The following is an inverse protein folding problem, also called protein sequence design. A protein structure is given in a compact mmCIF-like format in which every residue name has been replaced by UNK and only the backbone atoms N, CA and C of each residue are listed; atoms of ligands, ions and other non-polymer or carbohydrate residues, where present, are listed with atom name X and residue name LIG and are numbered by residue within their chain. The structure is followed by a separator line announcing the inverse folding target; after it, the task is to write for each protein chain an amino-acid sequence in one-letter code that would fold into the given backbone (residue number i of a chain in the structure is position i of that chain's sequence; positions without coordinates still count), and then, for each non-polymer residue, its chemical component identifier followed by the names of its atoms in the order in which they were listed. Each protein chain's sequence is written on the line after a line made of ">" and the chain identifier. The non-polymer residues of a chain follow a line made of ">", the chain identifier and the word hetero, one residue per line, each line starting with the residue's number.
data_IF_432117863031
#
_entry.id   IF_432117863031
#
_cell.length_a   1.000
_cell.length_b   1.000
_cell.length_c   1.000
_cell.angle_alpha   90.00
_cell.angle_beta   90.00
_cell.angle_gamma   90.00
#
_symmetry.space_group_name_H-M   'P 1'
#
loop_
_entity.id
_entity.type
_entity.pdbx_description
1 polymer ?
#
# COMPACT_ATOMS: atom_id res chain seq x y z
N UNK A 1 -18.12 1.35 -7.63
CA UNK A 1 -18.00 1.79 -6.34
C UNK A 1 -16.71 2.97 -6.18
N UNK A 2 -17.10 4.28 -5.47
CA UNK A 2 -15.45 5.13 -5.21
C UNK A 2 -15.58 5.11 -4.11
N UNK A 3 -14.23 4.78 -4.27
CA UNK A 3 -13.38 4.85 -2.74
C UNK A 3 -12.88 6.55 -2.54
N UNK A 4 -11.94 6.54 -1.29
CA UNK A 4 -11.50 7.75 -0.86
C UNK A 4 -10.09 7.97 -1.34
N UNK A 5 -10.15 6.58 -0.67
CA UNK A 5 -8.31 6.20 -0.63
C UNK A 5 -7.75 4.64 -1.41
N UNK A 6 -6.89 4.73 -2.31
CA UNK A 6 -6.55 3.12 -2.79
C UNK A 6 -5.18 3.33 -2.30
N UNK A 7 -4.69 2.12 -1.09
CA UNK A 7 -3.48 1.65 -1.15
C UNK A 7 -2.87 -0.14 -1.96
N UNK A 8 -1.98 0.49 -2.75
CA UNK A 8 -1.29 -0.07 -3.52
C UNK A 8 -0.02 -0.71 -3.72
N UNK A 9 -0.43 -2.15 -3.34
CA UNK A 9 1.31 -3.09 -3.08
C UNK A 9 2.02 -3.64 -4.20
N UNK A 10 3.09 -4.02 -4.46
CA UNK A 10 3.81 -4.91 -5.04
C UNK A 10 3.08 -6.23 -4.87
N UNK A 11 3.67 -6.82 -3.58
CA UNK A 11 3.32 -8.13 -2.72
C UNK A 11 1.84 -7.78 -2.03
N UNK A 12 1.05 -8.65 -1.73
CA UNK A 12 -0.11 -9.20 -0.59
C UNK A 12 1.18 -9.02 0.69
N UNK A 13 0.92 -8.17 1.88
CA UNK A 13 1.61 -7.44 2.63
C UNK A 13 2.51 -6.27 2.66
N UNK A 14 2.69 -4.98 1.62
CA UNK A 14 3.56 -4.39 1.31
C UNK A 14 2.43 -2.97 1.99
N UNK A 15 1.67 -3.22 1.70
CA UNK A 15 0.33 -2.49 2.30
C UNK A 15 0.33 -2.08 3.97
N UNK A 16 0.05 -3.62 4.53
CA UNK A 16 0.32 -3.92 5.68
C UNK A 16 1.07 -3.43 6.55
N UNK A 17 2.63 -3.89 6.10
CA UNK A 17 4.06 -2.89 6.01
C UNK A 17 4.18 -1.24 6.52
N UNK A 18 3.75 -1.18 5.14
CA UNK A 18 3.60 0.15 4.80
C UNK A 18 3.12 1.47 5.73
N UNK A 19 1.74 1.12 5.34
CA UNK A 19 0.87 2.06 5.59
C UNK A 19 -0.75 1.82 6.43
N UNK A 20 -0.70 0.85 6.95
CA UNK A 20 -2.44 0.13 7.71
C UNK A 20 -2.60 1.29 9.10
N UNK A 21 -1.40 1.10 9.69
CA UNK A 21 -2.29 2.07 10.87
C UNK A 21 -2.69 3.37 10.16
N UNK A 22 -2.77 3.89 9.47
CA UNK A 22 -2.98 5.25 8.61
C UNK A 22 -4.52 4.66 8.05
N UNK A 23 -4.41 3.79 7.21
CA UNK A 23 -5.52 3.47 6.46
C UNK A 23 -6.82 3.05 7.49
N UNK A 24 -6.06 2.32 8.48
CA UNK A 24 -7.29 2.12 10.01
C UNK A 24 -8.02 3.74 10.79
N UNK A 25 -6.93 4.00 10.74
CA UNK A 25 -7.11 5.51 11.41
C UNK A 25 -8.29 6.14 10.33
N UNK A 26 -7.75 5.82 8.92
CA UNK A 26 -8.62 6.93 7.90
C UNK A 26 -10.65 6.38 7.75
N UNK A 27 -10.38 4.80 8.08
CA UNK A 27 -11.47 4.05 7.87
C UNK A 27 -12.40 4.70 9.58
N UNK A 28 -11.52 4.56 10.49
CA UNK A 28 -12.31 5.68 11.82
C UNK A 28 -12.96 6.60 11.44
N UNK A 29 -12.26 7.74 10.72
CA UNK A 29 -12.57 8.82 10.32
C UNK A 29 -14.07 9.18 9.10
N UNK A 30 -14.31 7.62 8.69
CA UNK A 30 -15.22 7.31 7.83
C UNK A 30 -14.88 7.29 6.47
N UNK A 31 -13.68 6.89 6.15
CA UNK A 31 -13.50 6.89 4.59
C UNK A 31 -13.53 5.83 4.83
N UNK A 32 -13.71 5.54 2.88
CA UNK A 32 -13.89 4.54 2.50
C UNK A 32 -12.46 3.94 1.22
N UNK A 33 -11.73 2.85 1.74
CA UNK A 33 -10.35 2.30 1.37
C UNK A 33 -10.64 1.01 0.81
N UNK A 34 -9.62 0.87 -0.46
CA UNK A 34 -9.29 -0.34 -1.50
C UNK A 34 -8.09 -0.31 -0.89
N UNK A 35 -7.59 -1.90 -1.41
CA UNK A 35 -6.36 -2.44 -1.65
C UNK A 35 -5.93 -2.79 -2.98
N UNK A 36 -5.18 -2.89 -3.73
CA UNK A 36 -4.48 -3.41 -4.52
C UNK A 36 -3.45 -4.24 -4.06
N UNK A 37 -3.03 -5.30 -4.56
CA UNK A 37 -1.89 -6.54 -4.78
C UNK A 37 -1.81 -6.09 -6.10
N UNK A 38 0.03 -6.05 -6.98
CA UNK A 38 0.43 -5.95 -8.04
C UNK A 38 0.35 -7.80 -8.49
N UNK A 39 0.84 -8.18 -7.17
CA UNK A 39 1.20 -9.43 -7.79
C UNK A 39 0.59 -10.59 -6.94
N UNK A 40 0.95 -12.10 -6.67
CA UNK A 40 0.59 -12.88 -5.98
C UNK A 40 1.38 -13.37 -4.73
N UNK A 41 2.96 -12.48 -5.15
CA UNK A 41 3.84 -13.12 -3.92
C UNK A 41 4.56 -14.37 -4.42
N UNK A 42 4.25 -14.52 -5.75
CA UNK A 42 4.06 -15.97 -6.02
C UNK A 42 5.69 -16.79 -6.31
N UNK A 43 6.64 -15.89 -6.00
CA UNK A 43 8.06 -16.23 -5.89
C UNK A 43 8.72 -16.21 -4.59
N UNK A 44 8.10 -15.94 -3.19
CA UNK A 44 7.91 -15.80 -2.02
C UNK A 44 8.53 -17.45 -1.46
N UNK A 45 9.57 -17.20 -0.84
CA UNK A 45 10.44 -18.32 0.01
C UNK A 45 9.24 -19.36 0.45
N UNK A 46 8.77 -18.54 1.51
CA UNK A 46 7.78 -19.16 2.38
C UNK A 46 5.88 -19.11 1.41
N UNK A 47 5.54 -20.26 2.03
CA UNK A 47 4.07 -20.24 1.73
C UNK A 47 3.78 -20.37 0.23
N UNK A 48 2.64 -20.33 -0.36
CA UNK A 48 1.95 -20.60 -1.80
C UNK A 48 1.71 -18.78 -2.42
N UNK A 49 0.58 -19.31 -3.54
CA UNK A 49 -0.03 -18.06 -3.83
C UNK A 49 -1.31 -18.49 -3.41
N UNK A 50 -1.69 -19.57 -3.14
CA UNK A 50 -3.14 -19.69 -2.65
C UNK A 50 -3.29 -19.11 -0.90
N UNK A 51 -1.79 -19.63 0.25
CA UNK A 51 -2.01 -19.16 1.16
C UNK A 51 -1.48 -17.47 1.62
N UNK A 52 -1.04 -16.91 0.76
CA UNK A 52 -0.59 -15.39 0.27
C UNK A 52 -2.67 -14.79 0.08
N UNK A 53 -2.93 -15.46 -1.04
CA UNK A 53 -4.76 -15.25 -1.00
C UNK A 53 -5.18 -15.56 0.18
N UNK A 54 -5.11 -16.13 0.95
CA UNK A 54 -5.77 -16.28 2.26
C UNK A 54 -5.47 -15.50 3.39
N UNK A 55 -4.14 -15.20 3.46
CA UNK A 55 -3.76 -14.40 4.48
C UNK A 55 -3.98 -12.80 3.92
N UNK A 56 -3.91 -12.67 2.38
CA UNK A 56 -4.26 -10.98 2.39
C UNK A 56 -6.01 -10.99 2.43
N UNK A 57 -7.16 -11.56 2.54
CA UNK A 57 -8.30 -11.79 2.87
C UNK A 57 -8.46 -11.47 4.31
N UNK A 58 -7.74 -12.18 5.08
CA UNK A 58 -7.75 -12.39 6.28
C UNK A 58 -7.23 -10.65 7.41
N UNK A 59 -6.06 -10.34 6.32
CA UNK A 59 -5.64 -9.12 6.81
C UNK A 59 -6.88 -8.24 6.21
N UNK A 60 -7.03 -7.95 4.98
CA UNK A 60 -8.11 -7.03 4.59
C UNK A 60 -9.49 -7.22 5.31
N UNK A 61 -9.75 -8.17 6.36
CA UNK A 61 -10.95 -8.24 6.89
C UNK A 61 -10.22 -7.40 7.94
N UNK A 62 -9.13 -7.75 9.03
CA UNK A 62 -9.19 -7.70 9.92
C UNK A 62 -8.70 -5.54 9.56
N UNK A 63 -8.16 -5.27 8.94
CA UNK A 63 -8.39 -3.88 8.16
C UNK A 63 -9.42 -2.95 8.66
N UNK A 64 -10.59 -3.83 7.94
CA UNK A 64 -11.82 -3.59 7.72
C UNK A 64 -11.96 -2.55 6.45
N UNK A 65 -11.31 -2.83 5.20
CA UNK A 65 -11.07 -2.26 3.50
C UNK A 65 -12.74 -2.82 2.81
N UNK A 66 -12.70 -2.03 2.44
CA UNK A 66 -13.99 -1.47 1.32
C UNK A 66 -13.48 -3.25 0.62
N UNK A 67 -12.49 -3.25 -0.29
CA UNK A 67 -12.28 -4.33 -1.56
C UNK A 67 -10.88 -4.55 -1.37
N UNK A 68 -10.58 -5.26 -1.83
CA UNK A 68 -8.80 -5.76 -2.46
C UNK A 68 -8.92 -6.37 -3.60
N UNK A 69 -8.11 -6.25 -4.06
CA UNK A 69 -8.25 -6.93 -5.50
C UNK A 69 -6.52 -7.20 -5.84
N UNK A 70 -6.22 -8.27 -6.31
CA UNK A 70 -4.88 -8.62 -6.76
C UNK A 70 -5.35 -8.58 -8.06
N UNK A 71 -3.78 -7.56 -8.92
CA UNK A 71 -3.31 -7.87 -10.70
C UNK A 71 -3.42 -9.03 -11.27
N UNK A 72 -2.46 -9.68 -10.18
CA UNK A 72 -1.68 -11.01 -10.68
C UNK A 72 -0.85 -10.91 -12.13
N UNK A 73 0.00 -9.74 -11.84
CA UNK A 73 1.04 -9.37 -12.69
C UNK A 73 1.94 -10.37 -11.96
N UNK A 74 3.55 -10.86 -12.81
CA UNK A 74 4.32 -11.73 -12.59
C UNK A 74 5.66 -10.90 -11.93
N UNK A 75 5.10 -11.67 -10.23
CA UNK A 75 6.26 -11.29 -9.25
C UNK A 75 7.68 -10.96 -9.93
N UNK A 76 8.30 -10.58 -9.48
CA UNK A 76 9.77 -10.20 -9.78
C UNK A 76 9.85 -9.59 -10.93
N UNK A 77 9.43 -9.99 -12.30
CA UNK A 77 9.28 -9.55 -13.47
C UNK A 77 8.05 -8.62 -13.98
N UNK A 78 7.69 -8.05 -13.53
CA UNK A 78 6.40 -7.51 -13.87
C UNK A 78 7.01 -6.28 -14.00
N UNK A 79 7.00 -4.74 -15.62
CA UNK A 79 7.52 -4.12 -15.69
C UNK A 79 6.53 -2.91 -16.01
N UNK A 80 7.32 -1.56 -15.65
CA UNK A 80 6.35 -0.65 -15.84
C UNK A 80 6.24 0.07 -17.75
N UNK A 81 5.17 -0.49 -18.31
CA UNK A 81 4.99 -0.80 -19.98
C UNK A 81 3.46 -0.31 -20.17
N UNK A 82 2.81 -0.08 -21.29
CA UNK A 82 1.43 0.21 -21.42
C UNK A 82 0.89 -0.87 -20.88
N UNK A 83 0.75 -2.42 -21.28
CA UNK A 83 0.23 -2.87 -20.83
C UNK A 83 -0.34 -3.08 -19.26
N UNK A 84 1.00 -3.23 -17.76
CA UNK A 84 0.51 -3.11 -16.59
C UNK A 84 -0.15 -1.68 -16.47
N UNK A 85 0.35 -0.68 -17.45
CA UNK A 85 -0.28 0.76 -16.99
C UNK A 85 -1.60 1.03 -17.10
N UNK A 86 -2.45 0.36 -18.32
CA UNK A 86 -3.57 0.44 -18.97
C UNK A 86 -4.25 -0.79 -17.80
N UNK A 87 -3.86 -1.34 -17.34
CA UNK A 87 -4.74 -2.75 -16.42
C UNK A 87 -4.42 -1.85 -15.37
N UNK A 88 -3.84 -0.77 -14.63
CA UNK A 88 -3.82 -0.03 -13.57
C UNK A 88 -4.69 1.40 -13.82
N UNK A 89 -4.52 1.78 -14.79
CA UNK A 89 -5.80 2.73 -15.16
C UNK A 89 -7.20 2.44 -15.04
N UNK A 90 -7.58 1.31 -15.50
CA UNK A 90 -8.66 0.69 -15.55
C UNK A 90 -9.21 0.56 -13.97
N UNK A 91 -8.19 0.47 -12.69
CA UNK A 91 -8.70 0.42 -11.66
C UNK A 91 -9.02 1.22 -11.24
N UNK A 92 -8.08 2.46 -11.65
CA UNK A 92 -8.18 3.58 -10.71
C UNK A 92 -9.18 4.61 -11.13
N UNK A 93 -10.08 4.34 -12.51
CA UNK A 93 -10.90 4.76 -13.01
C UNK A 93 -12.36 4.10 -12.69
N UNK A 94 -12.10 2.94 -12.40
CA UNK A 94 -13.42 2.08 -11.58
C UNK A 94 -13.32 2.56 -10.18
N UNK A 95 -12.75 2.63 -9.44
CA UNK A 95 -12.68 3.31 -7.91
C UNK A 95 -12.53 4.55 -7.50
N UNK A 96 -12.04 5.30 -8.44
CA UNK A 96 -11.80 7.01 -8.55
C UNK A 96 -11.64 7.58 -7.21
N UNK A 97 -10.26 6.97 -6.99
CA UNK A 97 -9.51 7.24 -5.88
C UNK A 97 -9.33 8.87 -5.22
N UNK A 98 -9.61 9.42 -4.35
CA UNK A 98 -8.71 10.96 -4.34
C UNK A 98 -7.44 11.13 -4.14
N UNK A 99 -7.02 10.20 -2.96
CA UNK A 99 -5.76 9.51 -2.65
C UNK A 99 -5.20 7.96 -3.21
N UNK A 100 -4.17 8.27 -3.69
CA UNK A 100 -3.33 7.09 -4.09
C UNK A 100 -2.35 6.85 -3.00
N UNK A 101 -1.97 5.60 -2.26
CA UNK A 101 -0.67 5.42 -1.59
C UNK A 101 -0.26 4.10 -2.08
N UNK A 102 1.18 3.95 -2.47
CA UNK A 102 1.85 2.89 -2.77
C UNK A 102 3.39 2.70 -2.54
N UNK A 103 4.25 2.01 -3.06
CA UNK A 103 5.43 1.55 -2.49
C UNK A 103 6.33 2.84 -2.70
N UNK A 104 7.11 2.61 -1.66
CA UNK A 104 8.44 3.36 -1.44
C UNK A 104 8.96 3.68 -3.16
N UNK A 105 9.50 5.11 -3.25
CA UNK A 105 10.48 5.13 -4.18
C UNK A 105 11.65 4.45 -4.52
N UNK A 106 12.43 4.47 -3.44
CA UNK A 106 13.53 3.19 -3.53
C UNK A 106 13.34 1.98 -2.29
N UNK A 107 14.11 1.02 -2.45
CA UNK A 107 13.03 -0.22 -1.18
C UNK A 107 14.59 -1.14 -1.69
N UNK A 108 14.81 -2.39 -0.59
CA UNK A 108 15.53 -2.89 -0.66
C UNK A 108 14.36 -4.34 -2.26
N UNK A 109 13.57 -4.33 -1.81
CA UNK A 109 13.03 -5.20 -3.02
C UNK A 109 12.93 -4.52 -4.12
N UNK A 110 13.28 -4.93 -5.85
CA UNK A 110 12.96 -4.59 -6.72
C UNK A 110 12.22 -4.42 -7.13
N UNK A 111 10.54 -4.87 -6.72
CA UNK A 111 9.43 -4.91 -7.20
C UNK A 111 8.92 -3.20 -6.32
N UNK A 112 9.45 -2.80 -5.13
CA UNK A 112 8.56 -1.55 -4.33
C UNK A 112 9.32 -0.32 -5.23
N UNK A 113 10.37 0.24 -5.85
CA UNK A 113 10.67 0.77 -6.46
C UNK A 113 9.62 0.99 -8.12
N UNK A 114 9.60 -0.61 -8.61
CA UNK A 114 9.24 -0.60 -10.21
C UNK A 114 7.48 -0.25 -10.21
N UNK A 115 7.07 -1.06 -8.56
CA UNK A 115 5.25 -0.72 -8.63
C UNK A 115 5.53 0.51 -8.05
N UNK A 116 6.00 1.45 -7.43
CA UNK A 116 5.71 3.19 -6.96
C UNK A 116 5.80 3.79 -8.40
N UNK A 117 6.81 3.30 -9.02
CA UNK A 117 6.48 4.23 -10.71
C UNK A 117 5.56 3.98 -11.30
N UNK A 118 5.42 2.29 -11.76
CA UNK A 118 4.37 2.21 -12.59
C UNK A 118 2.89 2.76 -11.80
N UNK A 119 2.68 2.67 -10.67
CA UNK A 119 1.51 3.11 -10.26
C UNK A 119 1.28 4.60 -10.22
N UNK A 120 2.64 5.34 -9.95
CA UNK A 120 2.35 6.93 -10.33
C UNK A 120 2.34 7.25 -11.76
N UNK A 121 3.19 6.38 -12.75
CA UNK A 121 2.63 6.74 -14.27
C UNK A 121 1.10 6.48 -14.49
N UNK A 122 0.52 5.90 -14.11
CA UNK A 122 -0.62 5.03 -13.96
C UNK A 122 -1.66 6.13 -13.69
N UNK A 123 -1.75 6.58 -12.62
CA UNK A 123 -2.26 7.61 -11.48
C UNK A 123 -2.42 9.28 -12.75
N UNK A 124 -1.06 9.03 -13.58
CA UNK A 124 -1.19 10.50 -14.37
C UNK A 124 -1.48 10.03 -15.68
N UNK A 125 -1.54 8.77 -16.09
CA UNK A 125 -2.30 8.64 -17.44
C UNK A 125 -3.78 8.18 -17.26
N UNK A 126 -4.36 7.84 -16.21
CA UNK A 126 -5.81 7.78 -15.69
C UNK A 126 -6.65 8.99 -15.71
N UNK A 127 -5.76 9.88 -16.19
CA UNK A 127 -6.52 11.29 -16.21
C UNK A 127 -6.68 11.78 -17.28
N UNK A 128 -6.15 11.18 -18.64
CA UNK A 128 -5.59 11.46 -19.92
C UNK A 128 -7.12 11.23 -21.22
N UNK A 129 -8.06 11.97 -21.33
CA UNK A 129 -9.43 11.59 -21.74
C UNK A 129 -8.51 10.98 -23.47
N UNK A 130 -7.65 11.34 -23.66
CA UNK A 130 -7.43 10.11 -25.04
C UNK A 130 -7.05 8.50 -24.39
N UNK A 131 -7.01 8.09 -23.44
CA UNK A 131 -6.76 7.14 -23.21
C UNK A 131 -8.32 6.11 -22.67
N UNK A 132 -8.88 5.66 -23.72
CA UNK A 132 -9.67 4.63 -23.85
C UNK A 132 -9.44 3.05 -23.04
N UNK A 133 -10.34 3.12 -22.03
CA UNK A 133 -10.42 2.16 -20.82
C UNK A 133 -12.00 1.84 -20.88
N UNK A 134 -11.95 0.44 -20.94
CA UNK A 134 -13.41 -0.63 -20.44
C UNK A 134 -13.32 -0.71 -18.99
N UNK A 135 -14.51 -0.60 -18.05
CA UNK A 135 -14.52 -1.49 -17.05
C UNK A 135 -14.70 -2.96 -16.97
N UNK A 136 -13.83 -3.46 -16.45
CA UNK A 136 -13.77 -4.94 -16.10
C UNK A 136 -14.96 -5.57 -15.77
N UNK A 137 -16.10 -5.27 -15.19
CA UNK A 137 -16.83 -5.57 -14.88
C UNK A 137 -18.47 -4.86 -15.33
N UNK A 138 -18.09 -3.92 -16.11
CA UNK A 138 -19.66 -3.13 -16.56
C UNK A 138 -19.30 -2.95 -18.05
N UNK A 139 -20.76 -2.78 -18.34
CA UNK A 139 -20.55 -2.19 -20.24
C UNK A 139 -20.13 -0.82 -19.94
N UNK A 140 -19.01 -0.24 -20.99
CA UNK A 140 -18.92 0.78 -21.58
C UNK A 140 -17.51 1.58 -21.22
N UNK A 141 -17.32 3.00 -21.95
CA UNK A 141 -16.04 3.41 -21.33
C UNK A 141 -16.32 3.99 -20.65
N UNK A 142 -14.73 4.08 -19.39
CA UNK A 142 -14.61 4.28 -17.96
C UNK A 142 -14.01 6.06 -18.47
N UNK A 143 -15.19 7.12 -18.03
CA UNK A 143 -14.21 8.40 -17.44
C UNK A 143 -13.09 8.70 -17.32
N UNK A 144 -11.84 9.49 -17.99
CA UNK A 144 -11.15 9.79 -17.24
C UNK A 144 -11.30 10.23 -15.51
N UNK A 145 -9.93 9.88 -14.99
CA UNK A 145 -9.91 10.16 -13.61
C UNK A 145 -8.68 9.52 -13.03
N UNK A 146 -8.34 11.70 -12.53
CA UNK A 146 -6.61 11.26 -11.93
C UNK A 146 -6.82 11.62 -10.33
N UNK A 147 -6.26 10.94 -9.61
CA UNK A 147 -6.06 10.73 -8.04
C UNK A 147 -5.66 12.59 -7.79
N UNK A 148 -6.15 13.45 -6.76
CA UNK A 148 -5.12 14.50 -6.27
C UNK A 148 -4.08 14.12 -5.81
N UNK A 149 -3.65 13.32 -5.37
CA UNK A 149 -2.59 13.03 -4.43
C UNK A 149 -2.14 11.36 -4.92
N UNK A 150 -0.47 11.45 -4.62
CA UNK A 150 -0.43 10.09 -4.70
C UNK A 150 1.18 10.23 -3.64
N UNK A 151 1.14 9.59 -2.52
CA UNK A 151 2.35 9.63 -1.57
C UNK A 151 2.52 8.23 -1.89
N UNK A 152 4.12 7.56 -1.29
CA UNK A 152 4.40 6.89 -1.16
C UNK A 152 4.75 6.57 0.10
N UNK A 153 4.38 4.87 0.76
CA UNK A 153 5.07 4.95 2.26
C UNK A 153 6.35 4.74 2.33
N UNK A 154 6.77 4.37 3.42
CA UNK A 154 8.02 4.15 3.43
C UNK A 154 8.03 2.30 4.15
N UNK A 155 8.90 2.03 3.88
CA UNK A 155 9.22 0.63 3.73
C UNK A 155 10.40 0.11 4.51
N UNK A 156 11.23 -0.60 3.76
CA UNK A 156 12.59 -1.50 4.31
C UNK A 156 13.60 -0.32 4.34
N UNK A 157 13.75 0.60 3.50
CA UNK A 157 14.98 1.46 3.23
C UNK A 157 14.80 2.48 4.28
N UNK A 158 15.23 3.16 4.80
CA UNK A 158 15.34 4.59 5.67
C UNK A 158 15.09 5.11 4.58
N UNK A 159 14.18 6.26 4.54
CA UNK A 159 13.76 7.18 3.22
C UNK A 159 13.60 8.54 4.26
N UNK A 160 13.75 9.55 4.14
CA UNK A 160 13.82 10.88 4.84
C UNK A 160 11.94 11.01 4.25
N UNK A 161 11.15 11.16 5.22
CA UNK A 161 9.39 11.23 5.06
C UNK A 161 9.10 13.02 4.57
N UNK A 162 8.72 13.23 3.59
CA UNK A 162 8.05 14.91 3.30
C UNK A 162 6.98 15.17 4.08
N UNK A 163 5.79 14.11 5.09
CA UNK A 163 5.09 14.33 6.25
C UNK A 163 4.98 13.12 6.80
N UNK A 164 4.89 13.01 8.21
CA UNK A 164 4.33 11.74 8.86
C UNK A 164 2.91 12.07 9.18
N UNK A 165 2.19 11.00 9.51
CA UNK A 165 1.02 10.66 10.33
C UNK A 165 0.69 9.95 11.46
N UNK A 166 0.18 10.61 12.50
CA UNK A 166 0.12 10.43 13.55
C UNK A 166 -1.12 9.37 13.72
N UNK A 167 -0.18 7.83 14.08
CA UNK A 167 -0.82 6.83 14.03
C UNK A 167 -1.04 5.95 15.57
N UNK A 168 -0.86 7.21 16.53
CA UNK A 168 -1.32 6.80 17.77
C UNK A 168 -2.12 6.46 18.49
N UNK A 169 -2.66 4.87 18.84
CA UNK A 169 -3.79 4.28 19.08
C UNK A 169 -4.24 2.78 17.95
N UNK A 170 -3.65 2.95 16.47
CA UNK A 170 -3.89 2.31 15.62
C UNK A 170 -2.55 1.27 15.17
N UNK A 171 -1.41 1.01 16.11
CA UNK A 171 -0.70 0.00 15.88
C UNK A 171 -0.75 -1.25 16.35
N UNK A 172 -1.90 -1.62 17.11
CA UNK A 172 -2.33 -3.05 17.54
C UNK A 172 -2.72 -3.81 16.55
N UNK A 173 -3.96 -2.58 15.48
CA UNK A 173 -4.73 -3.20 14.33
C UNK A 173 -3.79 -3.53 13.56
N UNK A 174 -2.49 -2.48 12.95
CA UNK A 174 -1.98 -2.70 12.28
C UNK A 174 -0.97 -4.05 12.13
N UNK A 175 -0.42 -4.51 13.62
CA UNK A 175 0.14 -5.34 13.86
C UNK A 175 -0.42 -6.57 13.66
N UNK A 176 -1.81 -6.68 14.16
CA UNK A 176 -2.96 -8.03 14.34
C UNK A 176 -2.92 -8.25 12.35
N UNK A 177 -2.90 -7.05 11.28
CA UNK A 177 -2.92 -7.55 10.24
C UNK A 177 -1.75 -7.88 9.54
N UNK A 178 -0.59 -7.63 10.36
CA UNK A 178 0.51 -7.72 9.77
C UNK A 178 0.89 -9.28 9.70
N UNK A 179 0.45 -9.79 10.95
CA UNK A 179 0.72 -11.30 11.56
C UNK A 179 -0.42 -12.13 11.10
N UNK A 180 -1.63 -11.62 10.58
CA UNK A 180 -2.28 -12.41 9.38
C UNK A 180 -1.32 -13.30 8.46
N UNK A 181 -0.44 -12.81 7.58
CA UNK A 181 0.46 -13.24 6.97
C UNK A 181 1.65 -14.16 7.59
N UNK A 182 0.94 -15.17 8.31
CA UNK A 182 1.43 -15.92 8.94
C UNK A 182 2.44 -17.15 8.54
N UNK A 183 2.72 -17.13 7.19
CA UNK A 183 4.12 -18.01 6.44
C UNK A 183 4.69 -16.58 6.37
N UNK A 184 5.00 -15.22 6.26
CA UNK A 184 5.76 -14.07 5.77
C UNK A 184 6.61 -14.23 7.18
N UNK A 185 5.24 -13.75 8.07
CA UNK A 185 6.19 -13.59 10.06
C UNK A 185 6.65 -14.33 10.62
N UNK A 186 7.47 -13.53 11.67
CA UNK A 186 7.33 -14.30 12.86
C UNK A 186 7.02 -15.59 12.93
N UNK A 187 7.09 -16.70 13.02
CA UNK A 187 6.06 -17.43 14.01
C UNK A 187 7.01 -18.69 14.88
N UNK A 188 7.16 -18.36 15.86
CA UNK A 188 8.56 -19.54 16.78
C UNK A 188 7.94 -21.07 16.35
N UNK A 189 7.19 -21.56 15.78
CA UNK A 189 6.43 -22.99 15.61
C UNK A 189 6.27 -22.91 13.79
N UNK A 190 7.44 -22.54 13.22
CA UNK A 190 7.17 -22.08 11.75
C UNK A 190 8.55 -23.40 11.55
N UNK A 191 8.25 -24.49 10.62
CA UNK A 191 9.06 -25.27 10.11
C UNK A 191 9.97 -24.54 8.66
N UNK A 192 9.34 -23.42 8.26
CA UNK A 192 9.67 -22.79 6.95
C UNK A 192 11.48 -22.49 6.45
N UNK A 193 12.13 -22.25 5.64
CA UNK A 193 13.09 -21.48 5.63
C UNK A 193 12.99 -20.10 6.59
N UNK A 194 14.09 -19.65 6.93
CA UNK A 194 14.21 -17.81 7.61
C UNK A 194 14.68 -17.42 6.57
N UNK A 195 13.39 -16.22 6.59
CA UNK A 195 14.16 -15.14 5.40
C UNK A 195 14.02 -13.75 6.18
N UNK A 196 14.55 -12.66 5.65
CA UNK A 196 15.12 -11.48 6.59
C UNK A 196 13.86 -10.74 7.16
N UNK A 197 12.34 -11.04 6.68
CA UNK A 197 11.16 -10.77 7.34
C UNK A 197 10.52 -11.46 8.32
N UNK A 198 11.20 -13.18 8.27
CA UNK A 198 10.66 -14.07 9.23
C UNK A 198 11.29 -13.42 10.78
N UNK A 199 12.40 -13.19 10.60
CA UNK A 199 12.81 -12.93 12.19
C UNK A 199 11.85 -12.31 13.09
N UNK A 200 11.65 -12.51 14.36
CA UNK A 200 11.72 -11.52 15.58
C UNK A 200 11.60 -10.06 15.62
N UNK A 201 13.11 -9.57 15.32
CA UNK A 201 13.47 -8.82 15.21
C UNK A 201 13.27 -7.64 14.13
N UNK A 202 13.00 -8.79 12.67
CA UNK A 202 12.07 -7.79 11.71
C UNK A 202 10.88 -7.53 12.10
N UNK A 203 10.21 -7.74 12.91
CA UNK A 203 8.20 -7.67 13.52
C UNK A 203 8.87 -6.79 14.46
N UNK A 204 9.76 -7.10 15.33
CA UNK A 204 9.81 -5.41 16.54
C UNK A 204 9.89 -4.40 15.81
N UNK A 205 11.22 -4.52 15.08
CA UNK A 205 11.20 -3.27 13.78
C UNK A 205 10.25 -2.65 13.05
N UNK A 206 9.24 -2.98 13.20
CA UNK A 206 7.85 -1.94 12.66
C UNK A 206 7.36 -1.51 13.82
N UNK A 207 6.94 -1.89 15.27
CA UNK A 207 6.70 -0.31 15.99
C UNK A 207 7.98 0.14 16.60
N UNK A 208 9.59 -0.14 16.53
CA UNK A 208 10.65 0.68 16.73
C UNK A 208 10.45 2.19 15.85
N UNK A 209 10.49 1.57 14.38
CA UNK A 209 9.95 2.47 12.81
C UNK A 209 8.98 3.67 13.73
N UNK A 210 7.84 2.88 13.69
CA UNK A 210 6.83 3.81 14.12
C UNK A 210 6.59 4.57 15.44
N UNK A 211 7.66 4.01 16.40
CA UNK A 211 8.13 5.14 17.63
C UNK A 211 8.65 6.20 17.41
N UNK A 212 10.15 5.70 16.36
CA UNK A 212 11.16 6.94 15.69
C UNK A 212 10.30 7.81 15.31
N UNK A 213 9.51 7.29 14.35
CA UNK A 213 8.66 8.36 13.12
C UNK A 213 7.85 9.54 14.39
N UNK A 214 7.05 8.66 15.21
CA UNK A 214 6.64 9.39 15.90
C UNK A 214 7.09 10.25 16.82
N UNK A 215 8.07 10.18 17.46
CA UNK A 215 9.18 10.87 17.97
C UNK A 215 9.43 12.49 17.41
N UNK A 216 9.49 12.23 16.07
CA UNK A 216 9.63 13.26 15.54
C UNK A 216 9.31 14.72 15.29
N UNK A 217 7.35 14.02 15.51
CA UNK A 217 6.23 14.86 15.89
C UNK A 217 5.85 14.89 17.01
N UNK A 218 6.43 13.92 17.91
CA UNK A 218 5.56 14.55 19.56
C UNK A 218 4.63 13.82 19.48
N UNK A 219 4.13 12.57 18.41
CA UNK A 219 3.41 11.73 18.82
C UNK A 219 3.96 10.35 19.52
N UNK A 220 3.39 9.42 19.73
CA UNK A 220 3.89 7.93 20.28
C UNK A 220 3.88 7.06 18.95
N UNK A 221 3.69 7.16 17.97
CA UNK A 221 3.19 6.30 16.61
C UNK A 221 3.44 7.35 15.71
N UNK A 222 4.09 7.28 14.62
CA UNK A 222 3.96 7.93 13.13
C UNK A 222 4.17 6.95 11.82
N UNK A 223 3.28 7.53 10.81
CA UNK A 223 4.11 6.75 9.18
C UNK A 223 4.26 7.82 8.55
N UNK A 224 5.69 6.97 7.77
CA UNK A 224 5.96 8.27 6.87
C UNK A 224 5.60 8.26 5.35
N UNK A 225 5.47 9.19 4.71
CA UNK A 225 5.24 9.12 3.60
C UNK A 225 6.24 10.16 2.50
N UNK A 226 7.15 10.11 1.08
CA UNK A 226 7.15 10.70 0.19
C UNK A 226 6.45 11.42 -1.06
N UNK A 227 6.46 12.39 -1.79
CA UNK A 227 5.40 13.01 -2.23
C UNK A 227 5.84 13.48 -3.48
N UNK A 228 5.01 13.64 -4.47
CA UNK A 228 5.67 13.87 -5.56
C UNK A 228 5.03 15.49 -6.16
N UNK A 229 4.72 15.96 -5.07
CA UNK A 229 4.51 17.51 -5.17
C UNK A 229 4.37 18.54 -3.89
N UNK A 230 5.20 19.34 -3.47
CA UNK A 230 4.90 19.90 -2.28
C UNK A 230 3.37 19.92 -1.74
N UNK A 231 3.46 19.39 -0.70
CA UNK A 231 1.94 19.58 0.45
C UNK A 231 1.63 20.93 0.81
N UNK A 232 0.67 21.47 -0.07
CA UNK A 232 -0.10 22.73 0.21
C UNK A 232 -0.97 22.64 1.53
N UNK A 233 -0.83 23.72 2.15
CA UNK A 233 -1.65 23.97 3.25
C UNK A 233 -2.82 25.48 3.41
N UNK A 234 -3.65 25.28 3.58
CA UNK A 234 -4.28 27.10 3.85
C UNK A 234 -4.32 27.76 5.32
N UNK A 235 -3.50 27.00 5.69
CA UNK A 235 -2.96 27.94 6.86
C UNK A 235 -2.12 27.28 7.62
N UNK A 236 -0.99 28.15 8.29
CA UNK A 236 0.04 27.67 9.28
C UNK A 236 -0.29 26.77 10.69
N UNK A 237 -1.75 27.06 10.37
CA UNK A 237 -2.66 26.77 11.82
C UNK A 237 -2.53 25.25 11.56
N UNK A 238 -2.63 24.77 10.32
CA UNK A 238 -3.31 23.28 9.57
C UNK A 238 -2.10 22.30 9.92
N UNK A 239 -0.47 22.94 10.29
CA UNK A 239 0.34 21.80 10.56
C UNK A 239 0.15 21.72 11.88
N UNK A 240 0.99 20.85 12.85
CA UNK A 240 0.92 20.08 14.24
C UNK A 240 2.39 20.33 14.11
#
# INVERSE_FOLDING_TARGET
>A
MKLDILAIGAHPDDVELGCSATLTKEIANGKKIGIIDLTRGELGTRGTAETRDEESTEAANILGVSVRVNMEFADGFFVNDKVHQVELIKMIRKFKPEIVLCNAIDDRHIDHGKGSKLVSDACFLSGLIKIDTKCPDEDGWQEPWRPKHVYHYIQWKHIEPDFIVDVSGFMDKKMEAVLAYKTQFFDPNSDEPETPISSKNFTDSIEYRARDLGRLIGVKHGEGFTVERYVAVDSLYNLK
#
